data_IF_422057022635
#
_entry.id   IF_422057022635
#
_cell.length_a   1.000
_cell.length_b   1.000
_cell.length_c   1.000
_cell.angle_alpha   90.00
_cell.angle_beta   90.00
_cell.angle_gamma   90.00
#
_symmetry.space_group_name_H-M   'P 1'
#
loop_
_entity.id
_entity.type
_entity.pdbx_description
1 polymer ?
#
# COMPACT_ATOMS: atom_id res chain seq x y z
N UNK A 1 2.32 -15.13 2.17
CA UNK A 1 1.06 -14.74 1.34
C UNK A 1 1.01 -14.66 -0.14
N UNK A 2 0.53 -15.03 -1.13
CA UNK A 2 0.23 -14.56 -1.84
C UNK A 2 -1.27 -14.24 -2.46
N UNK A 3 -1.99 -13.27 -3.15
CA UNK A 3 -3.31 -13.11 -3.50
C UNK A 3 -3.26 -12.71 -4.90
N UNK A 4 -4.15 -13.75 -5.46
CA UNK A 4 -4.63 -13.31 -7.41
C UNK A 4 -6.21 -12.41 -7.04
N UNK A 5 -6.41 -11.27 -7.91
CA UNK A 5 -7.38 -10.93 -8.26
C UNK A 5 -7.45 -11.06 -10.15
N UNK A 6 -8.29 -10.66 -10.12
CA UNK A 6 -9.02 -10.73 -11.90
C UNK A 6 -7.44 -10.19 -12.76
N UNK A 7 -6.67 -8.82 -12.20
CA UNK A 7 -5.66 -8.60 -13.20
C UNK A 7 -4.32 -8.42 -12.27
N UNK A 8 -4.62 -9.02 -10.69
CA UNK A 8 -3.66 -8.24 -10.24
C UNK A 8 -2.79 -9.84 -9.23
N UNK A 9 -1.75 -9.26 -8.80
CA UNK A 9 -0.51 -10.53 -8.16
C UNK A 9 -0.09 -9.67 -6.74
N UNK A 10 -0.63 -9.80 -5.30
CA UNK A 10 -0.44 -9.20 -4.58
C UNK A 10 0.54 -10.47 -4.06
N UNK A 11 2.20 -9.76 -3.88
CA UNK A 11 3.31 -10.67 -3.44
C UNK A 11 4.31 -10.07 -2.30
N UNK A 12 4.98 -10.58 -1.82
CA UNK A 12 5.93 -10.38 -0.87
C UNK A 12 7.09 -10.21 -2.17
N UNK A 13 8.32 -8.65 -1.82
CA UNK A 13 9.03 -7.96 -2.60
C UNK A 13 10.21 -9.24 -2.30
N UNK A 14 10.69 -9.43 -3.97
CA UNK A 14 11.81 -9.87 -4.08
C UNK A 14 13.32 -9.14 -4.73
N UNK A 15 14.06 -9.68 -4.73
CA UNK A 15 15.63 -9.25 -5.25
C UNK A 15 15.15 -8.81 -6.64
N UNK A 16 14.63 -9.08 -7.64
CA UNK A 16 13.96 -8.74 -8.83
C UNK A 16 13.28 -7.76 -8.84
N UNK A 17 12.81 -7.01 -8.02
CA UNK A 17 11.78 -5.64 -7.74
C UNK A 17 12.55 -4.86 -7.12
N UNK A 18 13.47 -4.77 -6.59
CA UNK A 18 14.43 -3.56 -6.11
C UNK A 18 14.52 -2.87 -6.74
N UNK A 19 14.51 -2.91 -8.09
CA UNK A 19 15.15 -1.66 -8.99
C UNK A 19 13.54 -1.23 -9.54
N UNK A 20 12.98 -1.95 -9.96
CA UNK A 20 11.54 -1.44 -10.29
C UNK A 20 10.87 -0.99 -9.37
N UNK A 21 10.60 -1.25 -8.09
CA UNK A 21 10.38 -0.65 -7.21
C UNK A 21 10.67 0.66 -6.84
N UNK A 22 12.16 1.16 -6.85
CA UNK A 22 12.59 2.49 -6.59
C UNK A 22 12.72 2.82 -7.73
N UNK A 23 12.05 2.30 -9.08
CA UNK A 23 12.52 4.15 -10.09
C UNK A 23 10.50 4.68 -9.77
N UNK A 24 9.89 3.05 -9.59
CA UNK A 24 8.44 3.49 -9.59
C UNK A 24 7.96 4.35 -8.21
N UNK A 25 8.70 4.73 -6.88
CA UNK A 25 8.43 5.64 -5.91
C UNK A 25 9.03 7.21 -6.15
N UNK A 26 10.03 6.75 -6.90
CA UNK A 26 10.97 8.33 -7.40
C UNK A 26 10.60 9.33 -7.66
N UNK A 27 9.31 8.89 -8.56
CA UNK A 27 9.04 10.39 -9.01
C UNK A 27 7.87 11.09 -7.89
N UNK A 28 7.94 12.07 -7.44
CA UNK A 28 7.62 13.56 -6.61
C UNK A 28 5.59 13.23 -6.98
N UNK A 29 5.76 13.27 -7.83
CA UNK A 29 3.91 12.56 -8.22
C UNK A 29 3.44 11.63 -7.61
N UNK A 30 4.68 10.44 -6.85
CA UNK A 30 4.16 9.35 -6.08
C UNK A 30 4.49 9.78 -4.79
N UNK A 31 6.10 9.74 -4.76
CA UNK A 31 6.71 9.86 -3.11
C UNK A 31 6.38 11.03 -2.15
N UNK A 32 5.39 12.19 -2.79
CA UNK A 32 4.99 13.52 -1.85
C UNK A 32 3.68 13.14 -1.49
N UNK A 33 2.82 11.46 -1.83
CA UNK A 33 1.48 11.38 -1.08
C UNK A 33 2.54 9.99 -0.35
N UNK A 34 3.20 9.29 -0.28
CA UNK A 34 3.59 8.54 0.50
C UNK A 34 4.48 8.84 1.75
N UNK A 35 3.86 8.62 3.00
CA UNK A 35 4.45 9.08 4.58
C UNK A 35 5.49 8.41 4.58
N UNK A 36 6.55 8.83 5.27
CA UNK A 36 7.63 8.45 5.98
C UNK A 36 8.73 7.38 4.82
N UNK A 37 8.37 8.24 3.72
CA UNK A 37 9.90 7.43 2.57
C UNK A 37 10.57 8.37 3.15
N UNK A 38 12.31 7.96 2.52
CA UNK A 38 13.21 8.59 2.40
C UNK A 38 12.97 9.34 1.30
N UNK A 39 13.57 10.53 0.99
CA UNK A 39 13.86 11.36 -0.31
C UNK A 39 15.33 11.88 -0.82
N UNK A 40 15.88 11.12 -1.82
CA UNK A 40 15.01 10.41 -2.31
C UNK A 40 15.49 9.16 -2.46
N UNK A 41 13.93 8.22 -2.53
CA UNK A 41 13.92 6.97 -2.16
C UNK A 41 15.17 6.07 -3.48
N UNK A 42 16.09 5.31 -2.55
CA UNK A 42 17.04 4.89 -3.02
C UNK A 42 17.00 3.23 -3.41
N UNK A 43 17.97 2.09 -3.91
CA UNK A 43 17.62 0.95 -4.33
C UNK A 43 17.74 -0.22 -2.37
N UNK A 44 18.77 1.05 -1.74
CA UNK A 44 19.47 0.54 -0.55
C UNK A 44 17.46 0.69 0.74
N UNK A 45 16.77 1.33 0.51
CA UNK A 45 15.58 1.98 1.03
C UNK A 45 14.46 0.49 -0.15
N UNK A 46 14.95 0.31 -0.72
CA UNK A 46 14.06 -0.92 -1.67
C UNK A 46 14.02 -2.19 -1.10
N UNK A 47 15.34 -2.22 -0.65
CA UNK A 47 16.29 -3.67 -0.11
C UNK A 47 15.56 -3.57 1.19
N UNK A 48 15.74 -2.82 2.21
CA UNK A 48 15.39 -2.48 3.40
C UNK A 48 14.11 -2.47 3.71
N UNK A 49 13.10 -2.16 2.47
CA UNK A 49 11.71 -2.58 2.38
C UNK A 49 11.73 -4.19 2.14
N UNK A 50 12.13 -4.70 2.02
CA UNK A 50 12.31 -6.23 1.94
C UNK A 50 12.30 -7.45 2.71
N UNK A 51 13.23 -6.81 2.94
CA UNK A 51 13.92 -7.47 4.69
C UNK A 51 12.58 -7.00 5.95
N UNK A 52 12.17 -5.84 5.87
CA UNK A 52 11.07 -5.57 6.87
C UNK A 52 9.92 -5.92 6.71
N UNK A 53 9.36 -5.95 5.48
CA UNK A 53 8.04 -7.06 4.93
C UNK A 53 8.54 -8.13 5.25
N UNK A 54 9.42 -9.19 5.39
CA UNK A 54 9.94 -10.53 4.87
C UNK A 54 9.77 -10.81 7.06
N UNK A 55 10.06 -9.85 7.75
CA UNK A 55 9.92 -10.04 8.99
C UNK A 55 8.82 -9.56 9.74
N UNK A 56 8.01 -9.09 8.53
CA UNK A 56 6.51 -9.16 9.64
C UNK A 56 6.33 -10.27 10.30
N UNK A 57 5.68 -10.34 11.85
CA UNK A 57 4.70 -11.58 12.42
C UNK A 57 3.66 -11.25 12.40
N UNK A 58 2.88 -10.36 11.80
CA UNK A 58 1.16 -9.94 12.04
C UNK A 58 1.24 -8.97 11.07
N UNK A 59 0.16 -8.88 10.55
CA UNK A 59 -0.28 -8.12 8.91
C UNK A 59 0.51 -8.35 8.20
N UNK A 60 0.48 -7.36 6.71
CA UNK A 60 0.95 -7.72 5.43
C UNK A 60 1.26 -6.47 5.01
N UNK A 61 2.61 -6.43 3.97
CA UNK A 61 3.27 -5.49 3.27
C UNK A 61 3.96 -5.98 1.99
N UNK A 62 3.90 -5.64 1.25
CA UNK A 62 4.11 -6.47 -0.24
C UNK A 62 3.67 -5.39 -1.31
N UNK A 63 4.35 -6.41 -2.61
CA UNK A 63 4.36 -5.47 -3.75
C UNK A 63 2.98 -6.28 -4.88
N UNK A 64 2.17 -5.04 -5.62
CA UNK A 64 1.34 -4.84 -6.43
C UNK A 64 1.88 -5.30 -7.98
N UNK A 65 1.87 -6.77 -8.30
CA UNK A 65 1.89 -6.57 -9.52
C UNK A 65 0.80 -6.87 -10.87
N UNK A 66 1.03 -6.79 -12.18
CA UNK A 66 0.00 -7.33 -12.68
C UNK A 66 0.18 -9.08 -12.95
N UNK A 67 -0.76 -9.26 -13.34
CA UNK A 67 -1.02 -10.62 -13.28
C UNK A 67 -0.72 -11.39 -14.42
N UNK A 68 -0.17 -10.81 -15.73
CA UNK A 68 -0.39 -11.33 -17.08
C UNK A 68 1.63 -10.97 -17.28
N UNK A 69 1.92 -9.82 -16.45
CA UNK A 69 3.19 -9.64 -17.19
C UNK A 69 4.20 -9.91 -15.86
N UNK A 70 3.70 -9.83 -15.08
CA UNK A 70 4.57 -9.51 -13.55
C UNK A 70 4.86 -8.36 -12.75
N UNK A 71 4.75 -7.61 -14.26
CA UNK A 71 4.70 -5.82 -13.96
C UNK A 71 4.98 -5.53 -12.74
N UNK A 72 5.60 -4.89 -12.12
CA UNK A 72 5.40 -4.24 -9.99
C UNK A 72 4.48 -2.66 -11.08
N UNK A 73 3.62 -2.56 -10.09
CA UNK A 73 2.49 -0.97 -10.25
C UNK A 73 2.43 -0.72 -9.17
N UNK A 74 2.65 -1.07 -8.15
CA UNK A 74 2.19 -0.70 -6.61
C UNK A 74 2.53 -1.55 -5.51
N UNK A 75 1.99 -1.17 -4.47
CA UNK A 75 2.14 -1.38 -3.26
C UNK A 75 1.13 -1.87 -2.44
N UNK A 76 0.62 -2.50 -1.74
CA UNK A 76 -0.73 -2.55 -0.71
C UNK A 76 -0.05 -3.10 1.00
N UNK A 77 -0.44 -2.67 2.08
CA UNK A 77 -0.37 -3.22 2.96
C UNK A 77 -1.64 -3.33 4.49
N UNK A 78 -1.61 -4.38 5.25
CA UNK A 78 -2.37 -4.08 6.13
C UNK A 78 -1.19 -3.78 7.66
N UNK A 79 -0.68 -2.73 8.24
CA UNK A 79 -0.20 -2.85 9.19
C UNK A 79 -1.34 -3.33 10.69
N UNK A 80 -0.55 -3.86 11.56
CA UNK A 80 -2.04 -4.52 13.25
C UNK A 80 -1.77 -2.82 14.02
N UNK A 81 -2.58 -2.75 14.18
CA UNK A 81 -3.10 -1.33 15.42
C UNK A 81 -3.23 -2.14 16.57
N UNK A 82 -3.94 -2.73 16.49
CA UNK A 82 -4.44 -3.82 17.87
C UNK A 82 -4.57 -5.13 17.31
N UNK A 83 -4.91 -6.07 17.82
CA UNK A 83 -5.47 -7.80 17.72
C UNK A 83 -6.61 -7.46 16.70
N UNK A 84 -7.02 -6.67 16.50
CA UNK A 84 -8.52 -6.54 15.74
C UNK A 84 -8.40 -5.42 14.64
N UNK A 85 -8.08 -4.55 14.81
CA UNK A 85 -7.66 -3.47 13.55
C UNK A 85 -6.06 -3.23 13.72
N UNK A 86 -6.74 -2.66 12.06
CA UNK A 86 -5.22 -2.49 10.93
C UNK A 86 -5.46 -1.48 10.32
N UNK A 87 -4.60 -0.33 10.01
CA UNK A 87 -4.30 0.41 8.97
C UNK A 87 -4.16 -0.07 7.47
N UNK A 88 -5.03 0.50 6.24
CA UNK A 88 -4.58 0.00 5.30
C UNK A 88 -3.86 1.19 4.96
N UNK A 89 -2.95 0.69 3.77
CA UNK A 89 -1.94 2.06 3.09
C UNK A 89 -1.93 0.84 1.75
N UNK A 90 -1.91 1.69 0.72
CA UNK A 90 -1.73 1.44 -0.94
C UNK A 90 -1.36 2.92 -1.48
N UNK A 91 -0.62 1.91 -2.77
CA UNK A 91 0.41 3.11 -3.55
C UNK A 91 -0.07 2.16 -4.94
N UNK A 92 -0.11 3.28 -6.14
CA UNK A 92 0.11 2.64 -7.31
C UNK A 92 0.92 3.75 -8.70
N UNK A 93 2.06 3.06 -9.58
CA UNK A 93 2.94 3.70 -9.91
C UNK A 93 1.96 4.59 -11.19
N UNK A 94 2.66 5.90 -10.88
CA UNK A 94 2.40 7.32 -11.97
C UNK A 94 1.48 6.98 -13.26
N UNK A 95 2.47 5.73 -14.14
CA UNK A 95 1.92 5.50 -15.25
C UNK A 95 0.58 4.41 -15.12
N UNK A 96 0.48 3.97 -13.93
CA UNK A 96 -1.20 3.42 -14.00
C UNK A 96 -1.89 3.78 -13.51
N UNK A 97 -1.80 5.11 -12.76
CA UNK A 97 -3.39 5.80 -12.32
C UNK A 97 -4.38 5.80 -13.38
N UNK A 98 -5.82 5.78 -12.61
CA UNK A 98 -7.16 5.87 -13.43
C UNK A 98 -7.58 4.71 -14.04
N UNK A 99 -6.89 3.55 -13.27
CA UNK A 99 -7.01 1.98 -13.87
C UNK A 99 -8.06 1.14 -12.91
N UNK A 100 -8.24 1.69 -11.69
CA UNK A 100 -8.82 0.65 -10.65
C UNK A 100 -7.79 0.31 -10.02
N UNK A 101 -6.73 -0.29 -10.36
CA UNK A 101 -5.65 -0.83 -9.46
C UNK A 101 -5.34 -0.67 -8.04
N UNK A 102 -6.11 0.65 -7.43
CA UNK A 102 -5.70 0.55 -5.73
C UNK A 102 -6.73 0.03 -5.18
N UNK A 103 -7.99 0.20 -5.59
CA UNK A 103 -9.69 -0.08 -5.36
C UNK A 103 -9.42 -1.64 -5.25
N UNK A 104 -8.63 -2.47 -6.41
CA UNK A 104 -8.94 -4.35 -6.63
C UNK A 104 -7.69 -4.44 -5.30
N UNK A 105 -6.44 -3.76 -5.73
CA UNK A 105 -5.60 -4.36 -4.37
C UNK A 105 -6.19 -4.44 -3.40
N UNK A 106 -6.61 -3.35 -3.06
CA UNK A 106 -6.77 -3.22 -1.38
C UNK A 106 -8.49 -3.80 -1.10
N UNK A 107 -9.26 -4.61 -2.09
CA UNK A 107 -9.97 -4.69 -1.83
C UNK A 107 -10.39 -6.51 -1.53
N UNK A 108 -8.66 -6.44 -2.36
CA UNK A 108 -8.59 -8.08 -1.60
C UNK A 108 -7.54 -8.14 -0.61
N UNK A 109 -7.16 -7.21 -0.27
CA UNK A 109 -6.14 -6.90 1.37
C UNK A 109 -7.53 -7.13 2.44
N UNK A 110 -8.37 -6.18 1.99
CA UNK A 110 -9.35 -5.93 3.09
C UNK A 110 -10.17 -7.68 3.32
N UNK A 111 -10.56 -8.29 2.50
CA UNK A 111 -11.29 -9.32 2.36
C UNK A 111 -10.45 -10.45 2.85
N UNK A 112 -8.88 -10.23 2.26
CA UNK A 112 -7.98 -11.35 3.53
C UNK A 112 -7.51 -11.03 5.02
N UNK A 113 -8.03 -9.45 4.92
CA UNK A 113 -7.37 -9.28 6.70
C UNK A 113 -9.13 -9.51 7.32
N UNK A 114 -10.09 -9.48 7.18
CA UNK A 114 -10.86 -9.74 7.66
C UNK A 114 -11.21 -11.25 7.93
N UNK A 115 -10.56 -11.89 6.88
CA UNK A 115 -11.16 -13.70 6.67
C UNK A 115 -9.67 -14.24 7.62
N UNK A 116 -8.63 -13.43 7.70
CA UNK A 116 -7.75 -14.40 8.01
C UNK A 116 -6.68 -13.95 9.50
N UNK A 117 -6.84 -12.67 9.29
CA UNK A 117 -6.87 -12.10 10.77
C UNK A 117 -8.02 -11.53 11.63
N UNK A 118 -8.82 -11.91 11.15
CA UNK A 118 -10.31 -11.57 12.26
C UNK A 118 -10.16 -10.43 12.07
N UNK A 119 -9.74 -9.58 11.80
CA UNK A 119 -10.31 -7.79 12.10
C UNK A 119 -11.28 -7.72 12.41
N UNK A 120 -11.79 -6.94 13.04
CA UNK A 120 -13.00 -5.98 13.47
C UNK A 120 -13.09 -4.83 12.47
N UNK A 121 -12.14 -4.18 12.92
CA UNK A 121 -12.30 -2.82 11.78
C UNK A 121 -10.93 -2.57 11.00
N UNK A 122 -10.60 -1.54 9.70
CA UNK A 122 -9.75 -1.28 9.01
C UNK A 122 -9.78 0.27 9.02
N UNK A 123 -8.84 0.68 9.61
CA UNK A 123 -8.49 2.33 9.13
C UNK A 123 -7.81 2.99 8.11
N UNK A 124 -7.73 3.91 7.85
CA UNK A 124 -6.94 4.23 6.15
C UNK A 124 -6.69 5.44 6.86
N UNK A 125 -5.23 6.37 6.24
CA UNK A 125 -5.14 7.39 6.46
C UNK A 125 -4.73 8.44 5.22
N UNK A 126 -4.90 9.43 4.57
CA UNK A 126 -4.57 10.08 3.51
C UNK A 126 -4.20 11.57 3.35
N UNK A 127 -3.71 12.41 3.14
CA UNK A 127 -3.47 13.58 3.06
C UNK A 127 -4.43 14.57 2.42
N UNK A 128 -4.72 15.61 3.11
CA UNK A 128 -6.01 16.51 2.73
C UNK A 128 -6.26 16.55 1.36
N UNK A 129 -4.83 16.94 -0.03
CA UNK A 129 -4.98 17.12 -1.27
C UNK A 129 -5.20 15.95 -2.09
N UNK A 130 -5.21 14.57 -1.16
CA UNK A 130 -4.87 13.50 -2.11
C UNK A 130 -6.61 13.06 -2.37
N UNK A 131 -6.83 13.49 -3.23
CA UNK A 131 -7.96 13.28 -3.44
C UNK A 131 -8.60 12.33 -4.12
N UNK A 132 -7.68 11.04 -5.00
CA UNK A 132 -7.65 10.34 -5.72
C UNK A 132 -8.06 9.18 -4.65
N UNK A 133 -7.29 9.45 -3.58
CA UNK A 133 -6.91 8.36 -2.45
C UNK A 133 -8.16 8.21 -1.88
N UNK A 134 -8.96 9.72 -1.38
CA UNK A 134 -10.02 9.81 -0.71
C UNK A 134 -11.29 9.12 -1.55
N UNK A 135 -11.29 8.89 -2.96
CA UNK A 135 -12.24 8.28 -3.68
C UNK A 135 -12.66 7.07 -3.90
N UNK A 136 -11.03 6.03 -3.85
CA UNK A 136 -10.64 4.85 -3.68
C UNK A 136 -11.25 4.40 -2.06
N UNK A 137 -11.07 5.26 -1.23
CA UNK A 137 -11.22 5.02 0.39
C UNK A 137 -13.21 4.69 0.42
N UNK A 138 -13.36 5.72 -0.24
CA UNK A 138 -14.88 5.69 -0.41
C UNK A 138 -15.58 5.03 -1.53
N UNK A 139 -14.56 4.47 -1.83
CA UNK A 139 -15.39 3.18 -3.19
C UNK A 139 -15.44 1.80 -2.41
N UNK A 140 -14.33 1.72 -1.27
CA UNK A 140 -14.33 0.91 -0.52
C UNK A 140 -15.21 0.49 0.71
N UNK A 141 -15.83 1.90 0.68
CA UNK A 141 -17.09 1.71 2.41
C UNK A 141 -16.61 2.39 3.55
N UNK A 142 -15.02 3.05 3.38
CA UNK A 142 -14.62 3.91 4.31
C UNK A 142 -15.35 5.04 4.82
N UNK A 143 -15.78 5.70 5.83
CA UNK A 143 -16.20 6.52 6.24
C UNK A 143 -15.12 7.49 6.91
N UNK A 144 -15.29 8.84 6.65
CA UNK A 144 -14.51 9.72 7.31
C UNK A 144 -14.81 9.97 8.66
N UNK A 145 -13.90 9.82 9.68
CA UNK A 145 -13.92 10.30 10.78
C UNK A 145 -13.50 11.69 11.43
N UNK A 146 -12.07 11.90 11.24
CA UNK A 146 -11.70 13.41 11.66
C UNK A 146 -10.07 13.67 10.86
N UNK A 147 -9.63 14.84 10.81
CA UNK A 147 -8.56 15.45 10.23
C UNK A 147 -7.60 14.90 11.80
N UNK A 148 -6.74 13.93 11.85
CA UNK A 148 -5.57 14.40 13.06
C UNK A 148 -4.74 15.13 12.05
N UNK A 149 -3.85 16.21 13.13
CA UNK A 149 -3.22 16.26 12.96
C UNK A 149 -1.62 15.58 12.50
N UNK A 150 -1.04 16.47 11.26
CA UNK A 150 0.57 15.20 11.03
C UNK A 150 1.44 15.48 12.02
N UNK A 151 1.84 14.72 12.99
CA UNK A 151 3.08 14.97 13.63
C UNK A 151 4.15 15.95 12.12
N UNK A 152 5.05 16.34 12.57
CA UNK A 152 5.68 17.23 12.03
C UNK A 152 6.32 16.56 10.69
N UNK A 153 6.34 16.21 9.71
CA UNK A 153 7.13 16.00 8.31
C UNK A 153 6.19 14.50 8.14
N UNK A 154 5.97 14.01 8.90
CA UNK A 154 4.98 12.20 8.53
C UNK A 154 3.59 12.91 8.62
N UNK A 155 3.49 11.83 7.64
CA UNK A 155 1.64 11.88 7.45
C UNK A 155 1.21 10.80 8.58
N UNK A 156 0.17 11.09 9.33
CA UNK A 156 -0.34 10.60 10.48
C UNK A 156 -1.20 9.15 10.13
#
# INVERSE_FOLDING_TARGET
MELLTERLRLRSCREEDLKPLAAAIAPAAVSDWLCNLPSPYTLTDARNFMRRTAALEKGWEGIVALRDSGTLIGGVRLTMVSDEEADLGYWVARARWGRGYATEAATAMLEWGFRELALQRVIASTLPGNRPSQKVLRQLGFRYTSMHPTKTGTCG
#
